data_IF_029432228284
#
_entry.id   IF_029432228284
#
_cell.length_a   1.000
_cell.length_b   1.000
_cell.length_c   1.000
_cell.angle_alpha   90.00
_cell.angle_beta   90.00
_cell.angle_gamma   90.00
#
_symmetry.space_group_name_H-M   'P 1'
#
loop_
_entity.id
_entity.type
_entity.pdbx_description
1 polymer ?
#
# COMPACT_ATOMS: atom_id res chain seq x y z
N UNK A 1 3.40 18.43 4.02
CA UNK A 1 4.30 17.67 3.30
C UNK A 1 3.78 17.07 2.50
N UNK A 2 4.19 16.57 1.82
CA UNK A 2 4.07 15.62 0.30
C UNK A 2 5.20 14.64 0.21
N UNK A 3 4.67 13.40 0.66
CA UNK A 3 5.40 12.30 1.03
C UNK A 3 5.14 10.85 0.39
N UNK A 4 6.21 10.24 -0.39
CA UNK A 4 5.69 9.01 -1.31
C UNK A 4 6.48 7.76 -0.42
N UNK A 5 5.23 6.88 -0.35
CA UNK A 5 5.72 6.01 0.60
C UNK A 5 5.92 4.77 -0.74
N UNK A 6 7.19 3.92 -0.37
CA UNK A 6 7.04 2.85 -0.86
C UNK A 6 7.38 1.65 -0.01
N UNK A 7 6.60 1.16 -0.11
CA UNK A 7 6.63 -0.74 0.53
C UNK A 7 7.37 -1.58 0.07
N UNK A 8 8.32 -1.72 0.45
CA UNK A 8 9.79 -1.72 -0.56
C UNK A 8 8.57 -3.76 -1.06
N UNK A 9 10.08 -4.19 -1.92
CA UNK A 9 9.49 -5.46 -2.95
C UNK A 9 8.02 -5.68 -3.47
N UNK A 10 7.78 -6.37 -4.39
CA UNK A 10 6.32 -6.82 -4.54
C UNK A 10 6.23 -7.86 -3.72
N UNK A 11 4.83 -8.28 -3.90
CA UNK A 11 3.95 -9.20 -2.96
C UNK A 11 4.17 -10.46 -4.07
N UNK A 12 4.17 -10.64 -5.23
CA UNK A 12 4.02 -11.61 -6.34
C UNK A 12 4.69 -11.19 -7.79
N UNK A 13 5.29 -12.24 -8.29
CA UNK A 13 6.61 -12.12 -9.08
C UNK A 13 8.15 -11.85 -9.12
N UNK A 14 8.86 -11.40 -9.60
CA UNK A 14 10.28 -11.08 -9.18
C UNK A 14 10.50 -10.16 -8.08
N UNK A 15 11.05 -10.47 -7.29
CA UNK A 15 11.72 -9.32 -6.07
C UNK A 15 10.47 -9.24 -4.83
N UNK A 16 10.73 -10.01 -4.40
CA UNK A 16 9.53 -10.39 -3.21
C UNK A 16 9.90 -10.31 -1.86
N UNK A 17 11.40 -9.97 -1.81
CA UNK A 17 12.34 -9.61 -0.79
C UNK A 17 12.65 -11.06 0.04
N UNK A 18 13.25 -10.69 1.14
CA UNK A 18 14.04 -11.90 1.95
C UNK A 18 12.55 -12.63 3.01
N UNK A 19 12.81 -13.84 2.95
CA UNK A 19 12.13 -14.31 3.85
C UNK A 19 12.87 -15.53 4.80
N UNK A 20 12.44 -15.05 6.32
CA UNK A 20 12.60 -15.42 7.24
C UNK A 20 12.00 -16.14 8.33
N UNK A 21 11.89 -15.56 9.41
CA UNK A 21 10.25 -15.61 10.65
C UNK A 21 9.51 -15.36 10.27
N UNK A 22 9.60 -13.55 9.13
CA UNK A 22 8.74 -12.84 8.53
C UNK A 22 8.95 -13.06 7.11
N UNK A 23 8.07 -12.85 6.36
CA UNK A 23 8.26 -12.41 4.64
C UNK A 23 8.39 -10.77 4.54
N UNK A 24 9.34 -10.65 3.99
CA UNK A 24 9.44 -9.09 4.07
C UNK A 24 8.51 -8.11 3.38
N UNK A 25 8.05 -9.03 2.30
CA UNK A 25 7.42 -8.27 1.30
C UNK A 25 5.67 -7.94 2.29
N UNK A 26 5.73 -8.73 2.64
CA UNK A 26 3.90 -8.89 3.87
C UNK A 26 4.58 -7.95 4.48
N UNK A 27 5.21 -7.63 5.00
CA UNK A 27 5.39 -6.51 6.44
C UNK A 27 5.63 -5.46 5.95
N UNK A 28 6.48 -4.97 4.66
CA UNK A 28 6.84 -3.64 4.49
C UNK A 28 5.44 -3.24 3.87
N UNK A 29 4.21 -3.81 3.56
CA UNK A 29 2.78 -3.70 3.17
C UNK A 29 2.20 -3.04 4.45
N UNK A 30 2.21 -3.63 5.73
CA UNK A 30 1.86 -3.49 6.84
C UNK A 30 2.34 -2.08 7.57
N UNK A 31 3.62 -1.99 7.69
CA UNK A 31 4.14 -0.61 7.83
C UNK A 31 3.86 0.67 6.90
N UNK A 32 4.54 0.57 5.85
CA UNK A 32 3.85 1.24 5.02
C UNK A 32 2.25 1.88 4.69
N UNK A 33 1.16 0.90 4.74
CA UNK A 33 -0.43 1.15 5.15
C UNK A 33 -0.58 2.19 6.27
N UNK A 34 -0.21 1.51 7.29
CA UNK A 34 -0.29 2.19 8.48
C UNK A 34 0.37 3.73 8.53
N UNK A 35 1.91 3.92 8.01
CA UNK A 35 2.35 5.07 7.73
C UNK A 35 1.78 6.07 6.82
N UNK A 36 1.44 5.74 5.88
CA UNK A 36 0.10 6.54 5.20
C UNK A 36 -0.71 7.19 5.39
N UNK A 37 -1.78 6.22 6.38
CA UNK A 37 -2.86 6.17 7.29
C UNK A 37 -2.47 7.30 8.25
N UNK A 38 -1.22 7.28 9.25
CA UNK A 38 -0.98 7.77 9.87
C UNK A 38 -0.57 9.17 9.20
N UNK A 39 -0.08 9.44 8.57
CA UNK A 39 0.52 10.63 7.55
C UNK A 39 -0.85 11.88 7.05
N UNK A 40 -1.73 11.13 6.64
CA UNK A 40 -3.19 11.66 6.39
C UNK A 40 -4.09 12.10 7.35
N UNK A 41 -4.03 11.03 8.35
CA UNK A 41 -4.59 11.73 9.47
C UNK A 41 -4.35 12.98 10.41
N UNK A 42 -2.86 13.28 10.25
CA UNK A 42 -1.74 14.15 10.56
C UNK A 42 -2.29 15.56 9.33
N UNK A 43 -2.54 15.21 8.34
CA UNK A 43 -3.03 16.58 7.58
C UNK A 43 -1.91 16.23 6.43
N UNK A 44 -1.09 15.73 6.52
CA UNK A 44 -0.46 15.28 5.26
C UNK A 44 -0.90 14.55 4.04
N UNK A 45 0.05 14.61 2.77
CA UNK A 45 -0.43 14.14 1.88
C UNK A 45 0.62 12.84 1.72
N UNK A 46 0.20 11.30 1.69
CA UNK A 46 1.03 10.14 1.49
C UNK A 46 0.35 9.61 0.33
N UNK A 47 1.24 9.59 -0.67
CA UNK A 47 1.38 9.12 -1.84
C UNK A 47 1.56 7.51 -1.93
N UNK A 48 1.15 6.61 -2.35
CA UNK A 48 1.31 5.47 -2.48
C UNK A 48 2.37 4.96 -3.55
N UNK A 49 3.84 4.87 -3.73
CA UNK A 49 4.69 4.61 -4.69
C UNK A 49 5.26 3.04 -4.40
N UNK A 50 4.16 2.07 -4.33
CA UNK A 50 4.58 0.42 -4.30
C UNK A 50 4.08 -0.06 -5.25
N UNK A 51 4.77 -0.91 -5.66
CA UNK A 51 4.10 -2.02 -6.80
C UNK A 51 4.63 -3.39 -6.53
N UNK A 52 3.53 -3.92 -6.61
CA UNK A 52 2.95 -5.64 -5.92
C UNK A 52 3.17 -6.63 -7.09
N UNK A 53 3.36 -6.28 -8.17
CA UNK A 53 4.01 -6.96 -9.22
C UNK A 53 4.77 -6.64 -10.04
N UNK A 54 5.34 -7.29 -10.50
CA UNK A 54 6.10 -7.33 -11.82
C UNK A 54 7.24 -8.14 -12.85
N UNK A 55 7.24 -8.08 -14.06
CA UNK A 55 7.94 -9.10 -14.38
C UNK A 55 9.40 -9.39 -14.48
N UNK A 56 9.97 -8.26 -13.96
CA UNK A 56 11.58 -8.39 -13.52
C UNK A 56 11.89 -7.04 -12.24
N UNK A 57 12.97 -7.23 -11.70
CA UNK A 57 13.18 -6.50 -9.98
C UNK A 57 13.56 -5.31 -10.87
N UNK A 58 14.26 -4.99 -12.23
CA UNK A 58 14.32 -3.89 -13.08
C UNK A 58 13.05 -3.15 -13.34
N UNK A 59 11.92 -3.86 -13.55
CA UNK A 59 10.93 -3.28 -13.90
C UNK A 59 9.94 -2.75 -12.72
N UNK A 60 9.97 -3.64 -11.52
CA UNK A 60 9.29 -2.78 -10.74
C UNK A 60 10.44 -1.61 -10.08
N UNK A 61 11.33 -1.44 -9.74
CA UNK A 61 12.08 -0.96 -9.49
C UNK A 61 11.94 0.59 -10.71
N UNK A 62 11.75 0.56 -11.87
CA UNK A 62 11.60 1.77 -12.51
C UNK A 62 9.86 1.96 -12.12
N UNK A 63 8.96 1.34 -12.11
CA UNK A 63 7.38 1.93 -11.97
C UNK A 63 7.50 2.51 -10.46
N UNK A 64 8.05 1.66 -9.71
CA UNK A 64 8.11 2.21 -8.13
C UNK A 64 8.87 4.40 -8.06
N UNK A 65 9.72 3.99 -9.16
CA UNK A 65 10.36 5.58 -9.41
C UNK A 65 9.44 6.44 -10.59
N UNK A 66 8.85 5.56 -11.79
CA UNK A 66 7.75 6.97 -12.34
C UNK A 66 6.98 7.09 -11.21
N UNK A 67 5.88 6.12 -10.46
CA UNK A 67 5.14 6.83 -9.54
C UNK A 67 5.53 7.93 -8.72
N UNK A 68 6.76 7.92 -7.94
CA UNK A 68 7.34 8.83 -7.13
C UNK A 68 7.60 10.32 -8.09
N UNK A 69 8.31 10.14 -9.40
CA UNK A 69 9.36 11.09 -9.73
C UNK A 69 8.05 11.93 -11.09
N UNK A 70 6.74 11.48 -10.69
CA UNK A 70 5.89 12.17 -11.56
C UNK A 70 4.81 13.18 -10.16
N UNK A 71 5.73 12.99 -9.09
CA UNK A 71 4.76 13.70 -7.38
C UNK A 71 6.42 14.92 -7.16
N UNK A 72 5.26 16.08 -7.33
CA UNK A 72 6.77 17.26 -6.21
C UNK A 72 6.54 16.77 -4.97
N UNK A 73 7.41 15.60 -4.31
CA UNK A 73 7.63 15.32 -2.95
C UNK A 73 8.74 15.92 -2.13
N UNK A 74 8.44 16.26 -0.78
CA UNK A 74 9.31 17.06 0.02
C UNK A 74 10.45 15.33 0.36
N UNK A 75 9.43 14.37 0.53
CA UNK A 75 10.01 13.55 0.63
C UNK A 75 10.02 11.93 -0.07
N UNK A 76 10.37 11.08 -0.14
CA UNK A 76 10.48 9.80 -0.82
C UNK A 76 11.23 8.78 0.20
N UNK A 77 10.05 7.84 0.92
CA UNK A 77 10.68 6.89 1.94
C UNK A 77 10.16 5.59 1.15
N UNK A 78 11.35 5.04 1.36
CA UNK A 78 11.17 2.87 1.01
C UNK A 78 11.35 2.40 2.12
N UNK A 79 10.33 1.30 2.62
CA UNK A 79 10.00 0.68 4.22
C UNK A 79 10.76 -0.71 3.44
N UNK A 80 11.89 -1.41 4.00
CA UNK A 80 12.17 -2.47 3.77
C UNK A 80 12.59 -2.89 5.26
N UNK A 81 13.08 -4.25 5.14
CA UNK A 81 13.38 -5.38 6.44
C UNK A 81 14.30 -5.86 6.15
N UNK A 82 16.04 -6.10 6.67
CA UNK A 82 17.35 -6.96 6.59
C UNK A 82 16.92 -8.23 6.52
N UNK A 83 18.15 -8.74 5.97
CA UNK A 83 18.46 -10.15 6.24
C UNK A 83 19.67 -10.86 6.58
N UNK A 84 20.18 -11.50 6.52
CA UNK A 84 21.48 -12.02 6.74
C UNK A 84 22.31 -12.04 8.42
N UNK A 85 21.57 -12.57 8.98
CA UNK A 85 21.42 -12.71 10.39
C UNK A 85 22.04 -11.05 11.36
N UNK A 86 21.97 -10.32 10.79
CA UNK A 86 22.45 -9.33 11.32
C UNK A 86 21.23 -8.29 13.12
N UNK A 87 21.56 -7.39 13.59
CA UNK A 87 20.81 -6.58 13.75
C UNK A 87 20.34 -5.76 14.26
N UNK A 88 19.15 -4.56 14.07
CA UNK A 88 18.74 -3.24 14.58
C UNK A 88 18.26 -2.74 13.44
N UNK A 89 18.14 -1.40 13.24
CA UNK A 89 16.92 -0.81 12.48
C UNK A 89 18.81 -0.06 11.68
N UNK A 90 18.20 0.26 10.37
CA UNK A 90 19.40 1.72 10.02
C UNK A 90 18.82 2.04 8.40
N UNK A 91 19.08 3.17 8.18
CA UNK A 91 18.04 4.35 7.00
C UNK A 91 19.27 4.70 6.32
N UNK A 92 19.20 4.49 4.64
CA UNK A 92 20.02 4.59 3.80
C UNK A 92 19.73 6.09 2.82
N UNK A 93 20.65 6.88 3.16
CA UNK A 93 20.49 7.98 2.35
C UNK A 93 21.59 7.89 1.28
N UNK A 94 21.50 9.14 0.17
CA UNK A 94 22.11 9.44 -1.09
C UNK A 94 23.17 10.24 -0.28
N UNK A 95 24.96 9.04 -0.39
CA UNK A 95 26.12 9.43 0.11
C UNK A 95 26.26 9.59 1.09
N UNK A 96 25.10 9.31 2.02
CA UNK A 96 25.05 9.02 3.45
C UNK A 96 24.86 10.63 4.32
N UNK A 97 23.87 11.18 4.02
CA UNK A 97 23.83 12.37 4.22
C UNK A 97 22.91 11.89 5.58
N UNK A 98 23.33 12.99 6.52
CA UNK A 98 23.15 12.73 8.08
C UNK A 98 21.69 13.99 8.06
N UNK A 99 20.65 13.59 7.36
CA UNK A 99 19.13 14.26 7.37
C UNK A 99 18.66 14.06 8.73
N UNK A 100 18.17 15.20 9.22
CA UNK A 100 17.61 14.73 10.47
C UNK A 100 16.82 14.18 10.86
N UNK A 101 15.76 13.65 9.93
CA UNK A 101 14.43 12.45 9.69
C UNK A 101 15.14 11.28 9.82
N UNK A 102 16.31 11.20 9.20
CA UNK A 102 16.74 9.56 8.58
C UNK A 102 17.55 9.29 10.68
N UNK A 103 18.01 10.23 11.07
CA UNK A 103 18.77 9.96 12.50
C UNK A 103 17.53 10.05 13.24
N UNK A 104 16.38 10.51 13.03
CA UNK A 104 14.90 10.45 14.23
C UNK A 104 14.37 9.34 14.15
N UNK A 105 14.07 9.15 12.61
CA UNK A 105 13.81 7.17 12.47
C UNK A 105 14.30 5.87 12.43
N UNK A 106 16.03 5.96 12.39
CA UNK A 106 16.91 5.04 13.74
C UNK A 106 16.69 5.34 14.73
N UNK A 107 16.53 6.49 15.36
CA UNK A 107 16.88 6.56 17.12
C UNK A 107 15.47 6.20 17.59
N UNK A 108 14.03 6.90 16.70
CA UNK A 108 12.84 6.18 17.24
C UNK A 108 12.84 4.84 17.00
N UNK A 109 13.28 4.38 16.20
CA UNK A 109 12.99 3.03 16.42
C UNK A 109 13.42 2.25 17.21
N UNK A 110 14.88 2.76 17.49
CA UNK A 110 15.60 2.37 18.54
C UNK A 110 15.00 2.43 19.90
N UNK A 111 14.25 3.33 20.32
CA UNK A 111 13.76 3.58 21.20
C UNK A 111 12.42 2.27 21.49
N UNK A 112 12.31 1.39 20.78
CA UNK A 112 10.97 0.16 20.68
C UNK A 112 12.09 -0.90 20.83
N UNK A 113 13.22 -0.65 21.37
CA UNK A 113 14.47 -1.48 21.80
C UNK A 113 15.44 -2.41 20.23
N UNK A 114 15.07 -1.75 19.23
CA UNK A 114 16.00 -2.56 18.33
C UNK A 114 17.84 -1.30 17.95
N UNK A 115 18.41 -2.16 17.94
CA UNK A 115 20.18 -1.65 17.65
C UNK A 115 19.89 -0.22 16.82
N UNK A 116 20.65 0.70 17.01
CA UNK A 116 20.50 1.84 15.93
C UNK A 116 22.28 1.01 15.42
N UNK A 117 21.83 1.49 13.84
CA UNK A 117 22.82 0.84 12.97
C UNK A 117 23.26 2.40 12.34
N UNK A 118 22.45 3.24 12.81
CA UNK A 118 22.58 4.56 12.47
C UNK A 118 22.37 4.76 10.47
N UNK A 119 22.46 6.12 9.89
CA UNK A 119 22.64 6.37 8.91
C UNK A 119 23.60 5.87 7.99
N UNK A 120 23.58 5.33 6.46
CA UNK A 120 24.50 4.82 5.91
C UNK A 120 24.23 5.39 4.52
N UNK A 121 25.48 5.29 3.64
CA UNK A 121 25.42 5.26 1.80
C UNK A 121 24.20 4.11 1.33
N UNK A 122 23.66 5.01 0.53
CA UNK A 122 22.68 4.46 -0.17
C UNK A 122 22.89 4.74 -1.32
N UNK A 123 23.72 5.16 -2.25
CA UNK A 123 23.95 5.77 -3.74
C UNK A 123 23.93 4.44 -4.26
N UNK A 124 24.37 3.32 -4.21
CA UNK A 124 24.33 1.93 -4.80
C UNK A 124 22.78 1.45 -4.81
N UNK A 125 21.46 1.90 -4.15
CA UNK A 125 20.61 1.62 -4.11
C UNK A 125 20.14 2.71 -5.17
N UNK A 126 18.70 1.81 -6.19
CA UNK A 126 18.17 2.25 -7.29
C UNK A 126 17.54 3.62 -6.79
N UNK A 127 16.31 2.70 -5.88
CA UNK A 127 15.46 3.64 -5.56
C UNK A 127 15.89 5.40 -4.85
N UNK A 128 17.29 5.20 -3.88
CA UNK A 128 17.93 6.33 -3.53
C UNK A 128 18.33 7.40 -4.40
N UNK A 129 18.59 6.31 -5.91
CA UNK A 129 19.91 7.00 -6.82
C UNK A 129 18.82 8.07 -7.84
N UNK A 130 17.51 7.29 -8.20
CA UNK A 130 16.57 8.14 -9.23
C UNK A 130 15.69 8.58 -8.59
N UNK A 131 15.67 8.83 -7.30
CA UNK A 131 14.50 9.68 -7.14
C UNK A 131 14.62 11.15 -6.85
N UNK A 132 14.07 12.27 -7.46
CA UNK A 132 14.56 13.59 -7.43
C UNK A 132 13.71 14.14 -6.07
N UNK A 133 13.06 13.57 -5.20
CA UNK A 133 13.35 13.80 -3.92
C UNK A 133 14.37 13.61 -3.08
N UNK A 134 14.12 14.12 -1.58
CA UNK A 134 14.84 14.08 -0.50
C UNK A 134 14.45 12.48 -0.30
N UNK A 135 15.53 11.40 0.42
CA UNK A 135 15.07 9.98 0.15
C UNK A 135 15.47 9.35 0.94
N UNK A 136 14.73 8.36 1.72
CA UNK A 136 15.55 7.21 2.35
C UNK A 136 14.78 6.20 2.69
N UNK A 137 15.50 4.90 2.27
CA UNK A 137 15.49 3.58 2.45
C UNK A 137 15.32 3.34 3.95
N UNK A 138 14.30 2.30 4.83
CA UNK A 138 14.17 2.45 5.92
C UNK A 138 14.55 0.74 6.38
N UNK A 139 15.37 0.13 6.47
CA UNK A 139 16.05 -1.64 7.19
C UNK A 139 15.10 -1.27 8.24
N UNK A 140 14.21 -2.08 8.70
CA UNK A 140 13.54 -1.65 9.71
C UNK A 140 14.16 -2.47 11.19
N UNK A 141 14.02 -3.87 10.54
CA UNK A 141 15.11 -4.66 11.78
C UNK A 141 15.14 -6.17 10.38
N UNK A 142 15.33 -7.18 10.90
CA UNK A 142 15.94 -8.09 10.10
C UNK A 142 15.21 -9.44 10.29
N UNK A 143 14.69 -10.03 9.53
CA UNK A 143 13.65 -10.58 8.98
C UNK A 143 13.84 -12.14 9.56
N UNK A 144 15.38 -12.90 9.54
CA UNK A 144 15.64 -14.33 10.01
C UNK A 144 16.16 -14.03 11.37
N UNK A 145 15.83 -13.19 12.42
CA UNK A 145 17.38 -12.86 13.53
C UNK A 145 15.65 -13.11 14.84
N UNK A 146 16.10 -12.71 16.35
CA UNK A 146 15.57 -12.54 17.17
C UNK A 146 14.81 -11.14 16.54
N UNK A 147 15.54 -10.36 15.95
CA UNK A 147 14.41 -8.84 15.88
C UNK A 147 13.15 -8.91 15.07
N UNK A 148 13.17 -10.15 14.02
CA UNK A 148 11.63 -10.21 13.75
C UNK A 148 10.71 -10.83 14.95
N UNK A 149 11.32 -11.26 15.77
CA UNK A 149 9.84 -12.15 16.94
C UNK A 149 9.82 -10.78 18.17
N UNK A 150 11.07 -9.69 17.88
CA UNK A 150 10.59 -8.89 18.45
C UNK A 150 9.56 -7.91 18.24
N UNK A 151 10.10 -7.01 16.77
CA UNK A 151 9.11 -7.12 15.88
C UNK A 151 7.96 -7.41 15.94
N UNK A 152 7.25 -8.26 15.83
CA UNK A 152 5.97 -9.22 15.88
C UNK A 152 5.25 -9.24 17.29
N UNK A 153 6.50 -8.54 18.20
CA UNK A 153 5.69 -7.96 19.55
C UNK A 153 5.53 -7.00 20.12
N UNK A 154 6.28 -5.62 19.08
CA UNK A 154 5.96 -4.74 19.29
C UNK A 154 4.73 -4.13 18.76
N UNK A 155 4.51 -4.97 17.18
CA UNK A 155 3.42 -4.93 16.49
C UNK A 155 3.83 -3.65 15.38
N UNK A 156 3.64 -3.93 13.97
CA UNK A 156 3.86 -2.90 13.06
C UNK A 156 3.37 -1.19 13.36
N UNK A 157 2.35 -1.03 13.60
CA UNK A 157 1.67 0.30 14.43
C UNK A 157 2.80 1.04 14.64
N UNK A 158 3.28 0.67 15.69
CA UNK A 158 4.36 1.37 16.66
C UNK A 158 5.54 1.44 16.33
N UNK A 159 6.11 0.76 15.26
CA UNK A 159 7.14 0.76 14.07
C UNK A 159 6.81 2.06 12.47
N UNK A 160 5.21 2.25 12.28
CA UNK A 160 4.99 3.10 11.54
C UNK A 160 4.97 4.63 12.19
N UNK A 161 4.42 4.46 13.59
CA UNK A 161 4.04 5.55 14.77
C UNK A 161 6.00 6.06 14.71
N UNK A 162 6.64 5.45 14.51
CA UNK A 162 8.30 5.94 15.20
C UNK A 162 8.69 6.71 14.05
N UNK A 163 8.10 5.90 12.81
CA UNK A 163 8.87 6.98 11.28
C UNK A 163 7.73 7.92 11.39
N UNK A 164 6.66 7.90 11.51
CA UNK A 164 5.58 9.24 11.55
C UNK A 164 6.40 10.01 11.72
N UNK A 165 6.76 9.96 13.13
CA UNK A 165 6.86 11.03 14.07
C UNK A 165 8.62 11.69 13.73
N UNK A 166 8.91 10.94 13.33
CA UNK A 166 10.10 11.20 12.72
C UNK A 166 10.57 12.33 11.75
N UNK A 167 9.39 12.23 10.64
CA UNK A 167 9.07 12.94 9.70
C UNK A 167 8.19 14.11 9.80
N UNK A 168 7.13 14.28 10.92
CA UNK A 168 6.12 15.19 10.84
C UNK A 168 6.16 15.39 12.97
N UNK A 169 7.13 15.09 13.74
CA UNK A 169 6.95 15.09 14.95
C UNK A 169 5.74 14.70 15.86
N UNK A 170 5.73 14.89 16.99
CA UNK A 170 4.84 14.02 17.78
C UNK A 170 3.72 13.93 17.22
N UNK A 171 2.63 12.46 17.03
CA UNK A 171 1.11 12.45 16.83
C UNK A 171 0.65 12.04 17.77
N UNK A 172 -0.64 12.40 18.48
CA UNK A 172 -2.04 12.27 18.91
C UNK A 172 -2.39 10.90 18.26
N UNK A 173 -1.59 9.81 18.75
CA UNK A 173 -2.43 8.35 18.42
C UNK A 173 -3.00 7.72 19.54
N UNK A 174 -4.09 7.62 19.54
CA UNK A 174 -4.86 6.69 20.58
C UNK A 174 -4.14 5.20 20.62
N UNK A 175 -3.38 4.97 21.84
CA UNK A 175 -2.86 3.34 21.81
C UNK A 175 -3.21 2.38 21.76
N UNK A 176 -3.37 1.82 20.39
CA UNK A 176 -4.42 0.34 20.29
C UNK A 176 -3.55 -0.70 20.67
N UNK A 177 -3.18 -1.23 21.67
CA UNK A 177 -3.45 -2.44 22.18
C UNK A 177 -3.65 -3.25 21.30
N UNK A 178 -3.33 -4.06 20.36
CA UNK A 178 -4.18 -5.35 19.62
C UNK A 178 -2.56 -6.04 19.33
N UNK A 179 -2.68 -6.87 20.37
CA UNK A 179 -1.56 -7.82 20.29
C UNK A 179 -1.99 -9.11 19.37
N UNK A 180 -0.99 -9.33 18.14
CA UNK A 180 -1.27 -9.69 16.76
C UNK A 180 -1.87 -11.43 17.70
N UNK A 181 -2.43 -11.69 17.60
CA UNK A 181 -2.83 -13.15 17.73
C UNK A 181 -2.69 -14.18 16.73
N UNK A 182 -1.09 -14.97 17.00
CA UNK A 182 -0.22 -15.85 16.35
C UNK A 182 -1.40 -16.75 15.95
N UNK A 183 -1.79 -16.86 14.79
CA UNK A 183 -2.83 -18.25 14.50
C UNK A 183 -1.93 -19.36 14.11
N UNK A 184 -2.38 -20.54 14.22
CA UNK A 184 -2.12 -21.81 14.22
C UNK A 184 -1.19 -21.94 12.92
N UNK A 185 -0.49 -22.42 12.82
CA UNK A 185 0.40 -23.22 11.54
C UNK A 185 -0.74 -24.00 10.63
N UNK A 186 -0.90 -22.67 8.97
CA UNK A 186 -1.52 -23.81 8.24
C UNK A 186 -2.21 -23.28 7.89
N UNK A 187 -3.40 -21.85 8.28
CA UNK A 187 -4.04 -21.14 7.48
C UNK A 187 -3.59 -19.94 6.79
N UNK A 188 -4.50 -19.75 5.30
CA UNK A 188 -3.98 -19.53 4.11
C UNK A 188 -5.12 -17.97 3.96
N UNK A 189 -4.79 -16.77 4.32
CA UNK A 189 -5.90 -15.54 3.61
C UNK A 189 -5.65 -15.43 2.51
N UNK A 190 -6.46 -15.34 1.36
CA UNK A 190 -6.85 -15.26 -0.15
C UNK A 190 -7.30 -13.85 -0.37
N UNK A 191 -6.95 -12.69 -0.82
CA UNK A 191 -7.73 -11.58 -0.87
C UNK A 191 -7.70 -11.66 -2.97
N UNK A 192 -9.28 -11.42 -2.50
CA UNK A 192 -10.26 -11.46 -3.70
C UNK A 192 -11.22 -11.15 -3.76
N UNK A 193 -12.05 -10.73 -5.00
CA UNK A 193 -13.30 -10.12 -5.01
C UNK A 193 -14.56 -10.85 -5.09
N UNK A 194 -14.58 -12.43 -5.10
CA UNK A 194 -15.25 -13.38 -4.84
C UNK A 194 -14.49 -14.93 -4.69
N UNK A 195 -14.81 -15.53 -3.78
CA UNK A 195 -14.33 -16.85 -3.89
C UNK A 195 -13.82 -17.57 -4.70
N UNK A 196 -15.15 -17.57 -5.60
CA UNK A 196 -15.28 -18.38 -7.22
C UNK A 196 -13.95 -17.83 -7.78
N UNK A 197 -13.98 -16.47 -8.12
CA UNK A 197 -12.88 -16.20 -9.20
C UNK A 197 -11.55 -16.28 -8.58
N UNK A 198 -10.80 -17.11 -8.63
CA UNK A 198 -9.39 -17.69 -8.14
C UNK A 198 -8.68 -16.45 -9.41
N UNK A 199 -8.94 -15.72 -10.69
CA UNK A 199 -8.02 -15.42 -11.09
C UNK A 199 -8.03 -13.85 -10.66
N UNK A 200 -9.09 -13.30 -9.76
CA UNK A 200 -9.15 -12.05 -9.18
C UNK A 200 -7.96 -12.46 -8.05
N UNK A 201 -7.10 -13.31 -7.34
CA UNK A 201 -6.46 -13.48 -6.06
C UNK A 201 -5.54 -12.16 -6.46
N UNK A 202 -5.12 -11.29 -5.33
CA UNK A 202 -4.29 -10.37 -5.64
C UNK A 202 -2.99 -10.45 -4.85
N UNK A 203 -3.91 -11.38 -3.50
CA UNK A 203 -2.64 -12.15 -2.04
C UNK A 203 -3.49 -12.69 -1.69
N UNK A 204 -1.73 -13.76 -1.20
CA UNK A 204 -2.54 -14.79 -0.24
C UNK A 204 -1.27 -14.89 1.09
N UNK A 205 -2.09 -14.26 2.36
CA UNK A 205 -1.10 -14.62 3.55
C UNK A 205 -1.49 -15.51 4.38
N UNK A 206 -0.46 -15.43 5.31
CA UNK A 206 -0.89 -16.72 6.42
C UNK A 206 -1.02 -15.56 7.84
N UNK A 207 -0.73 -14.48 7.88
CA UNK A 207 -1.26 -13.44 8.98
C UNK A 207 -3.12 -12.87 8.64
N UNK A 208 -3.64 -12.95 9.52
CA UNK A 208 -4.80 -12.43 8.91
C UNK A 208 -4.89 -10.76 8.86
N UNK A 209 -4.21 -10.17 10.24
CA UNK A 209 -4.05 -8.63 10.17
C UNK A 209 -3.19 -8.45 9.17
N UNK A 210 -2.05 -8.82 8.32
CA UNK A 210 -1.17 -8.47 7.11
C UNK A 210 -2.44 -8.28 5.96
N UNK A 211 -3.26 -9.69 6.02
CA UNK A 211 -4.41 -10.00 4.87
C UNK A 211 -5.42 -8.67 5.08
N UNK A 212 -5.80 -8.63 6.17
CA UNK A 212 -6.81 -7.62 6.35
C UNK A 212 -6.26 -5.96 6.36
N UNK A 213 -5.21 -5.70 6.54
CA UNK A 213 -3.97 -4.03 5.87
C UNK A 213 -4.01 -4.02 4.31
N UNK A 214 -3.19 -5.42 3.87
CA UNK A 214 -3.75 -5.79 1.95
C UNK A 214 -5.14 -5.36 2.23
N UNK A 215 -5.80 -6.00 1.89
CA UNK A 215 -7.23 -5.93 1.33
C UNK A 215 -7.61 -4.51 1.65
N UNK A 216 -7.69 -4.02 2.56
CA UNK A 216 -8.03 -2.37 2.79
C UNK A 216 -7.16 -1.06 2.12
N UNK A 217 -5.95 -1.70 1.32
CA UNK A 217 -5.51 -0.56 0.49
C UNK A 217 -5.98 -1.20 -1.26
N UNK A 218 -7.17 -2.03 -1.41
CA UNK A 218 -8.05 -2.65 -2.44
C UNK A 218 -9.04 -2.65 -2.07
N UNK A 219 -9.74 -1.33 -2.32
CA UNK A 219 -11.56 -1.46 -2.19
C UNK A 219 -12.33 -2.52 -3.12
N UNK A 220 -13.07 -3.10 -2.86
CA UNK A 220 -13.60 -3.88 -3.31
C UNK A 220 -13.67 -5.45 -3.50
N UNK A 221 -12.46 -5.75 -2.59
CA UNK A 221 -11.80 -7.02 -2.50
C UNK A 221 -12.30 -7.35 -0.96
N UNK A 222 -12.32 -9.00 -0.81
CA UNK A 222 -12.52 -9.25 0.19
C UNK A 222 -11.26 -10.74 0.85
N UNK A 223 -11.41 -11.19 2.16
CA UNK A 223 -10.70 -12.12 2.62
C UNK A 223 -11.63 -13.53 2.79
N UNK A 224 -10.60 -14.53 1.93
CA UNK A 224 -11.28 -15.70 2.44
C UNK A 224 -10.39 -16.50 3.37
N UNK A 225 -10.45 -17.28 4.09
CA UNK A 225 -9.48 -18.20 4.25
C UNK A 225 -9.79 -19.60 3.33
N UNK A 226 -8.86 -20.46 4.15
CA UNK A 226 -8.17 -21.68 3.22
C UNK A 226 -9.82 -22.20 2.66
N UNK A 227 -10.73 -22.33 3.82
CA UNK A 227 -12.00 -23.18 3.66
C UNK A 227 -13.38 -22.10 2.70
N UNK A 228 -12.37 -21.18 2.24
CA UNK A 228 -13.61 -20.42 1.02
C UNK A 228 -14.53 -19.09 1.98
N UNK A 229 -14.68 -19.15 3.27
CA UNK A 229 -15.29 -18.48 3.62
C UNK A 229 -14.72 -16.78 3.84
N UNK A 230 -15.61 -15.96 3.66
CA UNK A 230 -15.46 -14.45 3.60
C UNK A 230 -15.15 -14.26 4.84
N UNK A 231 -13.94 -13.96 5.68
CA UNK A 231 -13.65 -13.29 6.85
C UNK A 231 -13.51 -11.86 7.10
N UNK A 232 -13.47 -11.02 5.96
CA UNK A 232 -13.24 -9.45 5.97
C UNK A 232 -13.58 -9.17 4.89
N UNK A 233 -14.21 -7.78 4.36
CA UNK A 233 -14.57 -7.40 3.55
C UNK A 233 -14.17 -5.65 3.59
N UNK A 234 -13.51 -5.25 1.86
CA UNK A 234 -13.26 -3.76 2.44
C UNK A 234 -14.46 -3.35 1.22
N UNK A 235 -15.34 -2.20 1.69
CA UNK A 235 -15.83 -1.60 1.12
C UNK A 235 -15.58 -1.23 -0.13
N UNK A 236 -16.05 -1.29 -1.62
CA UNK A 236 -15.95 -0.63 -2.73
C UNK A 236 -16.07 0.95 -2.54
N UNK A 237 -14.63 1.55 -2.95
CA UNK A 237 -14.90 3.08 -2.77
C UNK A 237 -15.51 3.68 -3.54
N UNK A 238 -16.85 3.92 -3.64
CA UNK A 238 -17.79 4.39 -4.74
C UNK A 238 -17.52 5.73 -5.02
N UNK A 239 -17.03 5.93 -6.45
CA UNK A 239 -16.46 7.08 -6.90
C UNK A 239 -18.20 7.67 -7.35
N UNK A 240 -18.58 8.56 -6.51
CA UNK A 240 -19.94 9.72 -7.29
C UNK A 240 -19.48 10.49 -8.47
N UNK A 241 -20.51 10.33 -9.73
CA UNK A 241 -20.02 11.78 -10.27
C UNK A 241 -21.46 11.74 -10.53
N UNK A 242 -21.50 13.05 -11.41
CA UNK A 242 -22.57 13.78 -11.79
C UNK A 242 -23.04 14.12 -12.84
N UNK A 243 -23.69 13.56 -13.35
CA UNK A 243 -24.10 13.68 -14.98
C UNK A 243 -24.36 15.61 -15.57
N UNK A 244 -23.37 15.86 -16.84
CA UNK A 244 -23.66 17.33 -16.91
C UNK A 244 -23.95 17.54 -18.16
N UNK A 245 -24.32 16.10 -19.19
CA UNK A 245 -25.64 16.65 -20.27
C UNK A 245 -26.78 16.52 -19.73
N UNK A 246 -27.61 17.02 -21.07
CA UNK A 246 -29.26 17.36 -20.46
C UNK A 246 -29.08 15.58 -20.61
N UNK A 247 -29.19 15.32 -21.43
CA UNK A 247 -29.61 13.96 -21.48
C UNK A 247 -28.40 12.67 -21.37
N UNK A 248 -27.61 11.68 -20.81
CA UNK A 248 -26.77 10.73 -21.14
C UNK A 248 -27.58 9.26 -21.38
N UNK A 249 -26.89 8.93 -22.33
CA UNK A 249 -27.28 7.49 -22.99
C UNK A 249 -26.35 6.36 -21.79
N UNK A 250 -27.34 5.42 -21.21
CA UNK A 250 -26.30 4.30 -20.45
C UNK A 250 -26.60 3.05 -21.75
N UNK A 251 -25.11 2.71 -21.72
CA UNK A 251 -24.68 1.32 -22.82
C UNK A 251 -24.52 0.24 -21.89
N UNK A 252 -24.66 -1.01 -22.90
CA UNK A 252 -24.98 -2.20 -22.46
C UNK A 252 -23.42 -2.79 -22.03
N UNK A 253 -22.35 -2.35 -23.39
CA UNK A 253 -21.01 -2.04 -23.32
C UNK A 253 -19.79 -1.07 -23.46
N UNK A 254 -18.83 -1.31 -22.83
CA UNK A 254 -18.03 0.43 -22.79
C UNK A 254 -17.42 0.66 -24.46
N UNK A 255 -18.49 0.36 -25.45
CA UNK A 255 -18.68 0.82 -26.62
C UNK A 255 -19.71 1.85 -27.24
N UNK A 256 -19.44 3.10 -27.98
CA UNK A 256 -19.91 4.19 -28.21
C UNK A 256 -21.26 3.75 -28.97
N UNK A 257 -21.17 3.00 -29.77
CA UNK A 257 -22.44 2.14 -30.56
C UNK A 257 -23.40 1.07 -29.90
N UNK A 258 -22.98 0.77 -28.79
CA UNK A 258 -23.20 -0.33 -27.86
C UNK A 258 -24.56 -0.12 -27.55
N UNK A 259 -25.97 -0.81 -28.14
CA UNK A 259 -27.20 -0.87 -27.48
C UNK A 259 -27.42 -0.02 -26.17
N UNK A 260 -28.39 1.10 -25.96
CA UNK A 260 -28.57 1.80 -25.01
C UNK A 260 -29.87 0.93 -24.43
N UNK A 261 -29.25 1.09 -23.24
CA UNK A 261 -30.14 0.10 -21.91
C UNK A 261 -30.73 1.33 -21.13
N UNK A 262 -30.71 2.29 -20.77
CA UNK A 262 -31.20 3.85 -20.48
C UNK A 262 -30.95 5.12 -20.46
N UNK A 263 -31.28 5.73 -19.88
CA UNK A 263 -31.19 7.02 -20.04
C UNK A 263 -31.24 8.06 -18.70
N UNK A 264 -29.86 8.85 -18.77
CA UNK A 264 -29.69 9.47 -17.18
C UNK A 264 -29.96 10.75 -17.89
N UNK A 265 -30.98 11.83 -16.89
CA UNK A 265 -30.96 13.33 -16.69
C UNK A 265 -29.26 14.00 -15.98
N UNK A 266 -29.54 15.40 -16.59
CA UNK A 266 -28.47 16.66 -15.71
C UNK A 266 -28.61 16.63 -14.39
N UNK A 267 -27.63 16.44 -14.15
CA UNK A 267 -27.67 16.32 -12.27
C UNK A 267 -27.60 14.95 -11.33
N UNK A 268 -28.71 14.32 -12.13
CA UNK A 268 -28.16 12.78 -11.66
C UNK A 268 -26.57 12.35 -10.88
N UNK A 269 -26.74 11.60 -10.51
CA UNK A 269 -25.50 11.42 -9.73
C UNK A 269 -25.56 10.04 -9.81
N UNK A 270 -24.28 9.57 -10.08
CA UNK A 270 -24.34 8.02 -10.39
C UNK A 270 -22.70 7.27 -9.49
N UNK A 271 -23.05 6.21 -9.36
CA UNK A 271 -21.95 5.08 -8.57
C UNK A 271 -20.89 4.66 -9.34
N UNK A 272 -19.85 5.29 -9.46
CA UNK A 272 -19.19 4.72 -10.60
C UNK A 272 -18.40 3.44 -9.90
N UNK A 273 -17.94 2.11 -10.41
CA UNK A 273 -17.77 1.02 -10.61
C UNK A 273 -16.03 1.01 -11.17
N UNK A 274 -16.16 1.80 -11.93
CA UNK A 274 -14.66 1.76 -12.67
C UNK A 274 -14.53 2.61 -14.08
N UNK A 275 -13.41 2.97 -14.48
CA UNK A 275 -12.99 3.44 -16.07
C UNK A 275 -12.69 2.33 -16.95
N UNK A 276 -13.55 2.59 -18.22
CA UNK A 276 -13.39 0.97 -19.11
C UNK A 276 -12.75 2.05 -20.65
N UNK A 277 -11.73 1.91 -21.11
CA UNK A 277 -11.51 3.16 -21.83
C UNK A 277 -12.27 4.73 -21.61
N UNK A 278 -12.77 5.30 -22.90
CA UNK A 278 -13.71 6.60 -22.32
C UNK A 278 -15.00 6.70 -22.17
N UNK A 279 -15.22 5.31 -20.80
CA UNK A 279 -16.74 5.43 -20.31
C UNK A 279 -15.69 4.54 -19.25
N UNK A 280 -17.09 5.37 -18.39
CA UNK A 280 -17.21 4.86 -17.31
C UNK A 280 -18.02 3.85 -16.82
N UNK A 281 -18.01 2.55 -16.24
CA UNK A 281 -19.04 1.37 -15.85
C UNK A 281 -19.37 1.92 -14.49
N UNK A 282 -21.15 1.62 -14.36
CA UNK A 282 -21.71 2.67 -13.31
C UNK A 282 -22.57 1.70 -12.98
N UNK A 283 -22.89 1.76 -11.92
CA UNK A 283 -24.57 0.83 -10.98
C UNK A 283 -25.40 1.32 -11.94
N UNK A 284 -26.42 0.68 -12.61
CA UNK A 284 -27.66 0.93 -12.90
C UNK A 284 -28.34 -0.84 -13.63
N UNK A 285 -29.39 -0.15 -12.48
CA UNK A 285 -30.25 -1.87 -13.26
C UNK A 285 -29.30 -2.66 -11.96
N UNK A 286 -30.02 -3.81 -12.53
CA UNK A 286 -29.02 -5.51 -12.01
C UNK A 286 -27.63 -5.61 -12.72
N UNK A 287 -27.69 -5.22 -13.96
CA UNK A 287 -26.58 -5.48 -14.61
C UNK A 287 -25.24 -4.16 -14.65
N UNK A 288 -25.97 -3.09 -14.49
CA UNK A 288 -24.86 -2.01 -14.64
C UNK A 288 -25.18 -1.75 -15.51
N UNK A 289 -24.38 -0.61 -16.04
CA UNK A 289 -24.02 0.05 -17.70
C UNK A 289 -23.06 1.08 -17.88
N UNK A 290 -22.70 1.44 -18.97
CA UNK A 290 -21.65 2.48 -19.54
C UNK A 290 -22.13 3.69 -19.91
N UNK A 291 -21.60 4.31 -19.50
CA UNK A 291 -21.89 6.14 -19.71
C UNK A 291 -20.62 6.88 -20.06
N UNK A 292 -20.38 7.50 -20.79
CA UNK A 292 -19.21 8.45 -21.79
C UNK A 292 -18.52 9.34 -20.64
N UNK A 293 -17.14 9.36 -20.35
CA UNK A 293 -16.71 9.68 -19.28
C UNK A 293 -16.67 11.37 -19.01
N UNK A 294 -16.97 11.79 -20.49
CA UNK A 294 -17.43 13.45 -20.80
C UNK A 294 -18.29 13.92 -20.49
N UNK A 295 -19.13 13.30 -19.63
CA UNK A 295 -20.64 13.98 -19.45
C UNK A 295 -20.55 13.68 -17.81
N UNK A 296 -19.45 13.17 -16.92
CA UNK A 296 -19.39 13.21 -15.73
C UNK A 296 -18.60 13.71 -15.16
N UNK A 297 -19.23 14.54 -14.04
CA UNK A 297 -17.32 15.09 -13.22
C UNK A 297 -18.05 14.75 -11.55
#
# INVERSE_FOLDING_TARGET
MNIGVNDGHTIKGYGTGAVGIIKEGEHTRLVGAEVRKLLKEAGHSAINCTVDYANSVSQSLSLIMDQANRQELDWFISIHFNAGGGQGVEAYTYGGRQYQDAIDVCSNITKLGFRNRGVKDGKGLYVIRKTKAKSMLIEVCFVDTADANHYLKIGYKNIAKAIVEALIGAIKVTPVETPVKVIAPGEMYKVRKTWADATSQIGAFSDLAIAKAYANSHPGYSLFNSKGQNVYSVAATLTIGTVTASILNVRKTAVSNSAIIGKLNKGTKVKIAKKVGNMYNIYFGDNGGYVSIDYIK
#
